data_IF_920213638368
#
_entry.id   IF_920213638368
#
_cell.length_a   1.000
_cell.length_b   1.000
_cell.length_c   1.000
_cell.angle_alpha   90.00
_cell.angle_beta   90.00
_cell.angle_gamma   90.00
#
_symmetry.space_group_name_H-M   'P 1'
#
loop_
_entity.id
_entity.type
_entity.pdbx_description
1 polymer ?
#
# COMPACT_ATOMS: atom_id res chain seq x y z
N UNK A 1 48.25 37.21 -6.01
CA UNK A 1 46.96 37.21 -5.37
C UNK A 1 46.67 35.99 -5.86
N UNK A 2 46.15 35.30 -5.14
CA UNK A 2 45.63 33.56 -5.47
C UNK A 2 44.11 33.57 -5.76
N UNK A 3 43.68 33.50 -6.74
CA UNK A 3 42.31 32.97 -7.36
C UNK A 3 42.00 31.91 -7.50
N UNK A 4 40.93 32.24 -6.23
CA UNK A 4 40.63 30.35 -5.72
C UNK A 4 38.68 30.89 -6.75
N UNK A 5 38.89 29.51 -7.35
CA UNK A 5 37.81 29.35 -8.16
C UNK A 5 37.32 28.11 -7.20
N UNK A 6 35.49 28.50 -6.86
CA UNK A 6 34.70 27.26 -6.38
C UNK A 6 34.23 26.79 -7.66
N UNK A 7 33.78 25.31 -7.68
CA UNK A 7 33.41 24.65 -8.23
C UNK A 7 32.24 24.19 -7.74
N UNK A 8 31.02 24.31 -8.76
CA UNK A 8 29.90 23.69 -8.35
C UNK A 8 30.06 22.20 -8.23
N UNK A 9 29.88 21.34 -7.39
CA UNK A 9 30.05 20.19 -7.76
C UNK A 9 28.61 19.52 -7.68
N UNK A 10 28.32 19.11 -9.02
CA UNK A 10 26.83 18.47 -9.27
C UNK A 10 27.13 17.37 -8.75
N UNK A 11 26.02 17.20 -7.85
CA UNK A 11 24.73 16.34 -7.80
C UNK A 11 24.99 14.39 -8.26
N UNK A 12 24.25 13.67 -7.24
CA UNK A 12 23.43 12.70 -7.38
C UNK A 12 22.22 12.52 -6.22
N UNK A 13 21.26 12.55 -7.03
CA UNK A 13 19.96 12.29 -6.49
C UNK A 13 19.81 10.60 -6.64
N UNK A 14 18.75 9.67 -5.74
CA UNK A 14 17.80 10.49 -4.99
C UNK A 14 18.26 9.83 -3.56
N UNK A 15 17.63 10.53 -2.42
CA UNK A 15 17.28 10.07 -1.27
C UNK A 15 16.13 8.85 -1.64
N UNK A 16 16.41 7.88 -2.11
CA UNK A 16 15.61 6.57 -2.24
C UNK A 16 15.52 6.14 -1.01
N UNK A 17 14.73 6.62 -0.49
CA UNK A 17 14.00 5.83 0.98
C UNK A 17 13.37 4.64 0.58
N UNK A 18 13.60 3.20 0.28
CA UNK A 18 12.99 2.04 0.02
C UNK A 18 12.32 1.85 1.14
N UNK A 19 10.80 1.70 1.02
CA UNK A 19 10.51 0.97 2.49
C UNK A 19 9.37 -0.27 2.29
N UNK A 20 9.67 -0.82 3.05
CA UNK A 20 8.85 -2.49 3.11
C UNK A 20 7.78 -2.53 4.02
N UNK A 21 6.96 -2.84 3.92
CA UNK A 21 6.05 -2.65 4.93
C UNK A 21 5.32 -4.39 4.58
N UNK A 22 5.55 -5.14 5.77
CA UNK A 22 5.32 -6.60 6.20
C UNK A 22 3.93 -6.73 7.30
N UNK A 23 3.13 -7.60 6.45
CA UNK A 23 1.74 -7.78 7.04
C UNK A 23 2.00 -9.41 7.21
N UNK A 24 0.95 -9.99 8.24
CA UNK A 24 0.67 -11.21 7.91
C UNK A 24 -0.53 -11.57 7.15
N UNK A 25 -0.54 -12.84 6.78
CA UNK A 25 -1.42 -13.32 6.08
C UNK A 25 -3.10 -12.55 6.35
N UNK A 26 -3.15 -12.26 7.21
CA UNK A 26 -4.69 -12.13 8.21
C UNK A 26 -4.74 -10.55 7.96
N UNK A 27 -3.40 -10.21 7.40
CA UNK A 27 -3.59 -8.78 7.16
C UNK A 27 -2.71 -7.61 8.40
N UNK A 28 -2.55 -8.10 9.69
CA UNK A 28 -1.98 -7.64 10.82
C UNK A 28 -0.63 -7.15 10.42
N UNK A 29 -0.16 -6.21 10.87
CA UNK A 29 1.45 -5.84 10.42
C UNK A 29 2.06 -6.72 11.51
N UNK A 30 3.24 -6.95 10.77
CA UNK A 30 3.98 -8.18 12.00
C UNK A 30 4.88 -7.14 12.62
N UNK A 31 4.94 -7.32 13.91
CA UNK A 31 5.84 -6.44 14.82
C UNK A 31 7.03 -6.93 15.34
N UNK A 32 8.37 -5.93 15.61
CA UNK A 32 9.54 -6.51 16.24
C UNK A 32 10.29 -8.11 15.37
N UNK A 33 9.47 -8.32 14.27
CA UNK A 33 10.12 -9.87 13.50
C UNK A 33 11.52 -9.05 12.76
N UNK A 34 12.48 -10.23 13.50
CA UNK A 34 14.13 -10.25 12.86
C UNK A 34 14.08 -10.61 11.26
N UNK A 35 14.82 -9.68 10.43
CA UNK A 35 15.22 -9.91 9.19
C UNK A 35 16.29 -9.86 8.87
N UNK A 36 16.71 -9.82 7.71
CA UNK A 36 18.11 -9.95 7.31
C UNK A 36 17.89 -8.94 5.49
N UNK A 37 18.82 -8.32 5.47
CA UNK A 37 18.92 -7.00 4.16
C UNK A 37 20.02 -7.58 3.82
N UNK A 38 20.29 -7.46 2.54
CA UNK A 38 21.40 -7.62 1.84
C UNK A 38 21.90 -6.03 0.89
N UNK A 39 22.80 -5.34 0.78
CA UNK A 39 23.09 -4.31 0.22
C UNK A 39 23.39 -4.67 -0.83
N UNK A 40 23.80 -3.64 -2.09
CA UNK A 40 24.22 -3.93 -3.19
C UNK A 40 25.68 -4.47 -3.08
N UNK A 41 26.54 -3.84 -2.23
CA UNK A 41 27.49 -4.52 -2.19
C UNK A 41 28.13 -6.05 -1.97
N UNK A 42 26.74 -6.55 -1.34
CA UNK A 42 27.12 -7.73 -0.73
C UNK A 42 27.30 -8.27 0.74
N UNK A 43 26.94 -6.74 1.14
CA UNK A 43 27.31 -6.75 2.96
C UNK A 43 25.58 -7.14 3.43
N UNK A 44 25.38 -8.11 4.52
CA UNK A 44 24.22 -8.50 4.95
C UNK A 44 23.99 -7.84 6.42
N UNK A 45 23.16 -7.26 6.55
CA UNK A 45 23.03 -6.65 8.71
C UNK A 45 21.47 -7.33 8.55
N UNK A 46 21.32 -6.97 9.91
CA UNK A 46 20.30 -8.04 10.61
C UNK A 46 19.31 -6.75 11.86
N UNK A 47 18.31 -7.08 11.60
CA UNK A 47 17.24 -5.64 12.46
C UNK A 47 15.91 -6.27 12.45
N UNK A 48 14.84 -5.70 12.98
CA UNK A 48 13.35 -6.01 13.49
C UNK A 48 12.50 -4.60 12.92
N UNK A 49 11.16 -5.49 12.31
CA UNK A 49 9.99 -4.46 11.99
C UNK A 49 9.66 -3.30 13.27
N UNK A 50 9.38 -2.57 12.56
CA UNK A 50 8.80 -1.60 13.66
C UNK A 50 7.05 -1.92 14.23
N UNK A 51 6.25 -1.17 15.13
CA UNK A 51 5.33 -1.50 15.40
C UNK A 51 4.23 -1.42 14.46
N UNK A 52 4.65 -0.93 13.28
CA UNK A 52 3.30 -0.69 12.20
C UNK A 52 4.05 -1.43 10.72
N UNK A 53 4.69 -2.37 10.97
CA UNK A 53 5.59 -3.20 10.19
C UNK A 53 5.98 -3.26 9.26
N UNK A 54 6.79 -1.76 9.34
CA UNK A 54 7.52 -1.64 8.24
C UNK A 54 9.28 -1.58 8.77
N UNK A 55 9.77 -1.86 7.91
CA UNK A 55 11.36 -2.11 7.55
C UNK A 55 12.03 -0.56 7.28
N UNK A 56 12.31 -0.05 8.60
CA UNK A 56 12.30 1.23 8.11
C UNK A 56 13.94 1.25 7.94
N UNK A 57 14.77 1.50 6.94
CA UNK A 57 16.16 1.69 6.78
C UNK A 57 16.14 3.46 6.30
N UNK A 58 17.00 3.64 7.43
CA UNK A 58 17.27 5.45 7.16
C UNK A 58 18.54 5.66 6.43
N UNK A 59 19.26 4.67 6.17
CA UNK A 59 20.87 4.73 5.71
C UNK A 59 21.37 3.68 3.80
N UNK A 60 20.31 3.94 3.02
CA UNK A 60 20.55 3.12 1.72
C UNK A 60 21.08 3.47 1.17
N UNK A 61 22.35 2.79 0.64
CA UNK A 61 22.86 3.63 -0.62
C UNK A 61 22.39 3.04 -2.06
N UNK A 62 22.47 3.72 -3.30
CA UNK A 62 21.41 3.30 -4.56
C UNK A 62 21.37 1.76 -4.77
N UNK A 63 20.49 0.96 -5.14
CA UNK A 63 20.97 -0.21 -6.14
C UNK A 63 19.70 -1.47 -5.42
N UNK A 64 20.09 -2.46 -6.46
CA UNK A 64 19.22 -3.32 -6.12
C UNK A 64 19.16 -4.52 -4.85
N UNK A 65 18.63 -4.34 -3.57
CA UNK A 65 18.36 -4.89 -2.91
C UNK A 65 17.93 -6.42 -2.76
N UNK A 66 17.89 -7.12 -2.01
CA UNK A 66 17.33 -7.78 -0.88
C UNK A 66 17.03 -8.40 0.28
N UNK A 67 15.55 -8.06 0.69
CA UNK A 67 14.95 -8.64 2.36
C UNK A 67 14.60 -9.47 1.74
N UNK A 68 15.14 -10.76 3.13
CA UNK A 68 14.87 -12.23 3.27
C UNK A 68 14.29 -11.94 4.97
N UNK A 69 13.18 -12.19 5.30
CA UNK A 69 12.98 -13.16 6.41
C UNK A 69 13.07 -13.77 6.95
N UNK A 70 13.77 -13.85 8.32
CA UNK A 70 14.30 -15.23 9.26
C UNK A 70 13.19 -16.21 9.39
N UNK A 71 13.20 -17.44 9.39
CA UNK A 71 12.42 -18.61 9.36
C UNK A 71 11.07 -18.65 10.32
N UNK A 72 10.29 -18.90 10.42
CA UNK A 72 8.97 -19.34 10.84
C UNK A 72 8.04 -19.98 10.25
N UNK A 73 7.59 -20.88 11.18
CA UNK A 73 6.43 -22.03 10.60
C UNK A 73 5.15 -21.24 10.30
N UNK A 74 4.77 -20.71 9.03
CA UNK A 74 3.70 -20.26 9.21
C UNK A 74 2.94 -21.16 9.07
N UNK A 75 1.81 -20.78 9.34
CA UNK A 75 0.44 -21.34 9.24
C UNK A 75 -0.72 -20.98 7.81
N UNK A 76 -0.31 -21.57 6.84
CA UNK A 76 -1.46 -21.61 5.63
C UNK A 76 -2.79 -21.53 6.07
N UNK A 77 -3.48 -20.25 5.85
CA UNK A 77 -4.48 -20.54 5.25
C UNK A 77 -4.60 -19.57 4.08
N UNK A 78 -4.59 -20.04 3.30
CA UNK A 78 -5.80 -19.54 1.97
C UNK A 78 -7.10 -19.32 1.91
N UNK A 79 -7.31 -17.85 2.11
CA UNK A 79 -8.45 -17.67 2.49
C UNK A 79 -9.06 -17.37 0.95
N UNK A 80 -10.17 -18.43 0.64
CA UNK A 80 -10.73 -18.37 -0.86
C UNK A 80 -10.65 -16.80 -1.16
N UNK A 81 -10.57 -15.95 -1.94
CA UNK A 81 -11.14 -14.98 -2.21
C UNK A 81 -11.79 -14.64 -3.59
N UNK A 82 -12.58 -15.14 -3.41
CA UNK A 82 -13.76 -15.05 -4.85
C UNK A 82 -14.15 -13.55 -5.20
N UNK A 83 -13.92 -13.58 -7.04
CA UNK A 83 -13.86 -11.89 -7.29
C UNK A 83 -12.86 -11.16 -7.00
N UNK A 84 -11.41 -10.93 -7.11
CA UNK A 84 -10.78 -10.21 -6.87
C UNK A 84 -10.47 -9.39 -8.42
N UNK A 85 -10.86 -8.05 -8.10
CA UNK A 85 -10.82 -7.39 -9.38
C UNK A 85 -9.40 -6.63 -9.46
N UNK A 86 -8.27 -6.64 -9.14
CA UNK A 86 -7.34 -5.74 -8.40
C UNK A 86 -6.95 -4.86 -7.69
N UNK A 87 -6.05 -4.36 -8.26
CA UNK A 87 -5.79 -3.01 -6.98
C UNK A 87 -7.07 -1.88 -7.70
N UNK A 88 -7.16 -1.10 -7.22
CA UNK A 88 -7.78 0.52 -7.05
C UNK A 88 -6.79 1.05 -8.65
N UNK A 89 -7.10 2.07 -9.03
CA UNK A 89 -6.20 2.69 -9.53
C UNK A 89 -5.85 4.56 -9.39
N UNK A 90 -4.85 3.94 -8.56
CA UNK A 90 -4.77 5.47 -7.06
C UNK A 90 -4.26 6.56 -8.55
N UNK A 91 -3.98 5.90 -9.14
CA UNK A 91 -3.09 7.85 -9.99
C UNK A 91 -4.61 8.27 -10.45
N UNK A 92 -5.65 7.50 -11.49
CA UNK A 92 -6.58 7.68 -12.21
C UNK A 92 -7.64 8.76 -10.86
N UNK A 93 -7.35 8.20 -9.47
CA UNK A 93 -8.25 9.22 -8.47
C UNK A 93 -7.59 10.01 -7.75
N UNK A 94 -6.74 10.54 -8.43
CA UNK A 94 -5.82 12.18 -7.97
C UNK A 94 -7.36 13.25 -8.61
N UNK A 95 -7.21 13.78 -8.48
CA UNK A 95 -7.78 15.68 -8.69
C UNK A 95 -7.32 15.22 -10.20
N UNK A 96 -8.54 16.32 -10.81
CA UNK A 96 -8.14 16.22 -12.35
C UNK A 96 -7.17 17.62 -12.64
N UNK A 97 -6.86 18.06 -11.37
CA UNK A 97 -5.96 19.39 -11.87
C UNK A 97 -4.21 18.48 -11.96
N UNK A 98 -4.49 17.56 -10.93
CA UNK A 98 -3.07 16.48 -10.90
C UNK A 98 -3.06 15.23 -11.70
N UNK A 99 -4.20 15.38 -12.98
CA UNK A 99 -3.81 14.18 -13.90
C UNK A 99 -4.49 12.88 -14.02
N UNK A 100 -5.84 13.13 -13.31
CA UNK A 100 -6.28 12.06 -12.83
C UNK A 100 -7.76 12.51 -13.52
N UNK A 101 -8.82 11.63 -12.96
CA UNK A 101 -10.05 11.24 -13.44
C UNK A 101 -11.18 12.31 -11.90
N UNK A 102 -10.84 11.90 -11.06
CA UNK A 102 -10.99 12.66 -9.77
C UNK A 102 -11.41 11.74 -8.63
N UNK A 103 -11.08 11.85 -7.33
CA UNK A 103 -11.55 10.88 -6.14
C UNK A 103 -13.31 10.07 -6.39
N UNK A 104 -13.26 9.20 -6.39
CA UNK A 104 -14.68 8.42 -5.80
C UNK A 104 -15.38 9.34 -4.88
N UNK A 105 -16.99 9.40 -5.35
CA UNK A 105 -17.90 10.05 -3.96
C UNK A 105 -18.91 9.93 -4.50
N UNK A 106 -20.44 9.90 -3.73
CA UNK A 106 -21.50 10.16 -4.40
C UNK A 106 -21.86 10.71 -5.07
N UNK A 107 -22.98 9.82 -5.78
CA UNK A 107 -23.55 9.70 -7.09
C UNK A 107 -22.23 9.69 -8.44
N UNK A 108 -20.81 8.92 -8.23
CA UNK A 108 -19.83 8.96 -9.21
C UNK A 108 -20.69 7.83 -10.33
N UNK A 109 -20.17 8.42 -11.73
CA UNK A 109 -21.24 7.01 -12.95
C UNK A 109 -20.29 6.34 -13.14
N UNK A 110 -18.79 6.17 -12.43
CA UNK A 110 -18.15 5.31 -13.03
C UNK A 110 -18.56 3.65 -12.30
N UNK A 111 -19.55 3.25 -12.43
CA UNK A 111 -19.95 2.22 -12.12
C UNK A 111 -18.93 0.87 -12.01
N UNK A 112 -18.20 0.71 -12.42
CA UNK A 112 -17.41 -0.36 -12.34
C UNK A 112 -16.19 -0.41 -11.74
N UNK A 113 -15.89 0.80 -11.50
CA UNK A 113 -14.81 1.48 -10.59
C UNK A 113 -15.75 1.44 -9.03
N UNK A 114 -16.76 1.72 -8.63
CA UNK A 114 -17.56 2.03 -7.52
C UNK A 114 -17.88 0.46 -7.28
N UNK A 115 -18.45 -0.96 -8.09
CA UNK A 115 -18.14 -1.87 -8.00
C UNK A 115 -17.27 -2.64 -7.02
N UNK A 116 -15.82 -2.33 -8.03
CA UNK A 116 -14.52 -2.65 -7.44
C UNK A 116 -14.53 -2.13 -6.03
N UNK A 117 -14.31 -0.52 -5.79
CA UNK A 117 -14.44 -0.27 -4.27
C UNK A 117 -15.33 -1.00 -3.49
N UNK A 118 -16.66 -1.15 -3.74
CA UNK A 118 -17.35 -2.11 -2.56
C UNK A 118 -16.98 -3.64 -2.72
N UNK A 119 -16.47 -4.14 -3.76
CA UNK A 119 -16.11 -5.63 -3.27
C UNK A 119 -14.74 -5.05 -2.41
N UNK A 120 -13.73 -4.18 -2.43
CA UNK A 120 -12.92 -4.35 -1.67
C UNK A 120 -13.69 -3.57 -0.44
N UNK A 121 -14.36 -2.97 0.17
CA UNK A 121 -15.11 -2.58 1.19
C UNK A 121 -15.87 -3.91 2.25
N UNK A 122 -16.40 -4.50 0.89
CA UNK A 122 -16.99 -5.82 1.27
C UNK A 122 -16.11 -7.13 1.80
N UNK A 123 -15.36 -7.38 1.43
CA UNK A 123 -14.05 -8.28 1.67
C UNK A 123 -13.56 -7.89 3.02
N UNK A 124 -13.50 -6.77 3.39
CA UNK A 124 -12.88 -6.04 4.59
C UNK A 124 -14.03 -6.21 6.02
N UNK A 125 -15.17 -6.89 5.49
CA UNK A 125 -16.45 -7.17 5.88
C UNK A 125 -17.40 -5.99 6.33
N UNK A 126 -17.25 -4.54 5.94
CA UNK A 126 -17.53 -3.04 6.17
C UNK A 126 -19.41 -3.41 5.80
N UNK A 127 -20.10 -2.55 6.49
CA UNK A 127 -21.56 -2.79 5.53
C UNK A 127 -21.61 -2.30 4.67
N UNK A 128 -22.14 -2.54 3.49
CA UNK A 128 -22.61 -1.81 2.26
C UNK A 128 -24.08 -2.01 2.21
N UNK A 129 -25.05 -2.28 3.04
CA UNK A 129 -25.91 -2.89 2.90
C UNK A 129 -26.78 -4.48 1.78
N UNK A 130 -27.80 -4.09 1.36
CA UNK A 130 -28.69 -5.27 0.82
C UNK A 130 -28.95 -4.84 -0.48
N UNK A 131 -28.35 -4.03 -1.07
CA UNK A 131 -28.47 -4.07 -2.54
C UNK A 131 -27.55 -5.11 -3.42
N UNK A 132 -28.28 -4.48 -5.17
CA UNK A 132 -26.77 -5.20 -5.54
C UNK A 132 -27.82 -6.66 -6.02
N UNK A 133 -26.90 -7.14 -7.17
CA UNK A 133 -28.01 -8.74 -7.24
C UNK A 133 -27.84 -9.89 -6.49
N UNK A 134 -26.81 -9.71 -5.52
CA UNK A 134 -26.67 -10.72 -4.34
C UNK A 134 -26.74 -10.40 -3.29
N UNK A 135 -27.43 -9.13 -3.02
CA UNK A 135 -27.34 -8.93 -2.10
C UNK A 135 -26.23 -8.22 -0.87
N UNK A 136 -25.39 -8.13 -1.28
CA UNK A 136 -23.89 -8.12 -0.32
C UNK A 136 -23.49 -6.20 -0.85
N UNK A 137 -24.56 -5.53 -1.17
CA UNK A 137 -24.17 -4.27 -1.17
C UNK A 137 -23.74 -3.71 -2.50
N UNK A 138 -23.31 -4.71 -3.27
CA UNK A 138 -22.26 -4.45 -4.20
C UNK A 138 -23.16 -4.14 -6.01
N UNK A 139 -23.28 -2.65 -5.69
CA UNK A 139 -24.35 -2.59 -6.81
C UNK A 139 -23.93 -1.35 -8.06
N UNK A 140 -22.52 -0.92 -7.41
CA UNK A 140 -22.15 -0.05 -7.98
C UNK A 140 -22.63 1.19 -8.36
N UNK A 141 -23.33 1.49 -7.37
CA UNK A 141 -24.01 3.06 -7.21
C UNK A 141 -22.88 3.82 -5.87
N UNK A 142 -22.56 4.47 -5.84
CA UNK A 142 -21.89 5.08 -4.80
C UNK A 142 -22.58 6.20 -3.74
N UNK A 143 -23.61 4.79 -2.68
CA UNK A 143 -24.61 5.50 -2.16
C UNK A 143 -24.13 6.24 -0.68
N UNK A 144 -25.31 5.88 -0.05
CA UNK A 144 -24.53 6.34 1.87
C UNK A 144 -23.97 5.29 2.31
N UNK A 145 -24.15 4.52 1.98
CA UNK A 145 -23.94 3.15 2.69
C UNK A 145 -21.80 2.97 2.07
N UNK A 146 -22.05 2.81 0.76
CA UNK A 146 -20.71 3.29 0.67
C UNK A 146 -19.85 3.90 1.17
N UNK A 147 -20.69 5.14 1.33
CA UNK A 147 -19.57 6.56 1.87
C UNK A 147 -19.71 6.25 3.34
N UNK A 148 -20.60 5.69 4.01
CA UNK A 148 -20.56 5.49 5.34
C UNK A 148 -18.91 4.64 5.70
N UNK A 149 -19.27 3.07 5.21
CA UNK A 149 -17.69 2.38 4.93
C UNK A 149 -16.88 3.10 4.85
N UNK A 150 -16.53 4.09 3.62
CA UNK A 150 -15.57 4.38 3.10
C UNK A 150 -15.08 5.35 4.31
N UNK A 151 -15.41 6.14 5.30
CA UNK A 151 -15.46 6.91 5.79
C UNK A 151 -15.20 6.20 7.47
N UNK A 152 -15.35 5.00 7.49
CA UNK A 152 -15.19 3.98 8.74
C UNK A 152 -13.82 3.55 8.13
N UNK A 153 -13.47 3.38 7.23
CA UNK A 153 -12.28 2.88 6.51
C UNK A 153 -11.42 4.05 7.15
N UNK A 154 -11.39 5.21 6.80
CA UNK A 154 -10.74 6.14 6.51
C UNK A 154 -10.27 6.40 8.08
N UNK A 155 -11.22 6.48 9.31
CA UNK A 155 -11.29 6.60 10.56
C UNK A 155 -9.83 5.37 11.21
N UNK A 156 -9.83 4.21 10.89
CA UNK A 156 -9.27 3.20 11.57
C UNK A 156 -7.53 2.84 10.75
N UNK A 157 -7.43 4.00 9.66
CA UNK A 157 -6.44 3.60 8.62
C UNK A 157 -5.65 5.04 8.29
N UNK A 158 -4.40 4.94 8.09
CA UNK A 158 -3.11 5.27 7.53
C UNK A 158 -3.05 5.65 6.06
N UNK A 159 -2.11 6.77 5.50
CA UNK A 159 -1.92 7.02 3.95
C UNK A 159 -0.50 5.85 4.52
N UNK A 160 0.29 5.78 3.40
CA UNK A 160 1.75 6.13 2.65
C UNK A 160 2.66 6.40 3.98
N UNK A 161 2.62 7.38 4.19
CA UNK A 161 3.03 8.67 5.05
C UNK A 161 2.89 8.22 6.50
N UNK A 162 2.13 7.34 6.55
CA UNK A 162 1.70 7.29 8.37
C UNK A 162 1.04 8.32 8.69
N UNK A 163 0.36 8.83 8.14
CA UNK A 163 -0.38 10.19 8.63
C UNK A 163 -2.05 9.45 8.28
N UNK A 164 -3.03 9.87 9.27
CA UNK A 164 -4.70 9.90 9.30
C UNK A 164 -5.05 10.15 8.15
N UNK A 165 -5.84 8.84 7.35
CA UNK A 165 -6.16 9.61 5.99
C UNK A 165 -7.54 10.03 6.05
N UNK A 166 -7.76 11.70 5.16
CA UNK A 166 -8.58 12.25 5.28
C UNK A 166 -10.14 11.62 6.01
N UNK A 167 -10.90 11.96 6.82
CA UNK A 167 -12.16 11.64 7.00
C UNK A 167 -13.12 12.08 6.08
N UNK A 168 -13.33 11.90 4.90
CA UNK A 168 -13.88 13.17 4.28
C UNK A 168 -15.70 12.10 3.48
N UNK A 169 -15.19 10.56 3.24
CA UNK A 169 -16.04 9.78 2.59
C UNK A 169 -15.60 9.66 0.90
N UNK A 170 -14.41 10.00 0.93
CA UNK A 170 -14.17 9.99 -0.90
C UNK A 170 -12.96 9.30 -1.00
N UNK A 171 -13.20 8.97 -1.97
CA UNK A 171 -11.72 7.59 -2.98
C UNK A 171 -11.46 8.31 -3.37
N UNK A 172 -9.92 8.95 -2.81
CA UNK A 172 -8.77 9.41 -3.56
C UNK A 172 -7.59 8.82 -3.40
N UNK A 173 -6.57 9.47 -3.95
CA UNK A 173 -5.31 8.35 -4.24
C UNK A 173 -4.95 8.06 -2.79
N UNK A 174 -4.66 8.60 -1.72
CA UNK A 174 -4.25 8.04 -0.02
C UNK A 174 -5.51 6.98 0.54
N UNK A 175 -6.39 7.12 -0.06
CA UNK A 175 -7.57 6.24 0.57
C UNK A 175 -7.50 4.78 -0.53
N UNK A 176 -7.02 4.62 -1.79
CA UNK A 176 -7.32 3.67 -2.84
C UNK A 176 -5.99 2.98 -2.46
N UNK A 177 -4.81 3.88 -2.02
CA UNK A 177 -3.95 3.35 -1.99
C UNK A 177 -3.81 2.44 -0.45
N UNK A 178 -4.19 2.73 0.50
CA UNK A 178 -4.64 2.20 1.82
C UNK A 178 -5.19 1.06 1.56
N UNK A 179 -6.54 1.28 0.42
CA UNK A 179 -7.21 0.41 0.32
C UNK A 179 -6.40 -0.88 -0.09
N UNK A 180 -5.45 -0.59 -1.06
CA UNK A 180 -4.62 -1.77 -1.88
C UNK A 180 -3.91 -2.16 -0.90
N UNK A 181 -3.36 -1.29 -0.15
CA UNK A 181 -2.19 -2.03 1.06
C UNK A 181 -2.81 -3.12 1.89
N UNK A 182 -4.19 -3.05 2.07
CA UNK A 182 -5.13 -3.81 3.13
C UNK A 182 -5.30 -5.01 2.70
N UNK A 183 -5.08 -5.36 1.74
CA UNK A 183 -5.67 -6.33 0.82
C UNK A 183 -4.53 -7.00 0.34
N UNK A 184 -3.86 -6.73 0.67
CA UNK A 184 -2.14 -7.87 0.57
C UNK A 184 -2.43 -8.78 1.63
N UNK A 185 -2.44 -10.06 1.37
CA UNK A 185 -2.58 -11.25 2.14
C UNK A 185 -4.10 -11.55 2.26
N UNK A 186 -5.08 -10.91 1.83
CA UNK A 186 -6.40 -11.43 1.01
C UNK A 186 -6.56 -11.88 -0.40
N UNK A 187 -6.55 -10.62 -1.08
CA UNK A 187 -6.24 -10.93 -2.38
C UNK A 187 -5.11 -11.18 -3.20
N UNK A 188 -3.99 -10.68 -3.14
CA UNK A 188 -2.45 -10.79 -3.38
C UNK A 188 -1.57 -10.57 -2.51
N UNK A 189 -0.24 -11.12 -2.81
CA UNK A 189 0.31 -11.47 -2.13
C UNK A 189 1.72 -10.34 -1.84
N UNK A 190 1.36 -9.20 -3.12
CA UNK A 190 2.77 -7.88 -3.09
C UNK A 190 1.62 -6.95 -3.64
N UNK A 191 2.12 -5.81 -2.95
CA UNK A 191 1.45 -4.67 -3.35
C UNK A 191 2.73 -3.35 -3.46
N UNK A 192 2.59 -2.47 -4.76
CA UNK A 192 3.94 -1.47 -4.66
C UNK A 192 3.09 0.00 -4.72
N UNK A 193 3.07 0.86 -4.07
CA UNK A 193 2.42 2.04 -4.08
C UNK A 193 3.23 2.39 -5.03
N UNK A 194 2.39 3.63 -5.94
CA UNK A 194 3.07 3.96 -7.27
C UNK A 194 4.27 5.40 -6.65
N UNK A 195 5.02 4.71 -7.63
CA UNK A 195 5.99 5.73 -6.84
C UNK A 195 5.82 7.38 -6.95
N UNK A 196 4.97 7.81 -8.44
CA UNK A 196 4.71 9.02 -8.48
C UNK A 196 3.34 9.85 -7.21
N UNK A 197 2.71 8.78 -6.44
CA UNK A 197 2.14 9.27 -5.18
C UNK A 197 3.34 9.83 -3.94
N UNK A 198 4.34 8.68 -4.42
CA UNK A 198 5.12 8.60 -2.89
C UNK A 198 7.09 9.84 -3.52
N UNK A 199 6.50 10.08 -4.63
CA UNK A 199 7.67 11.33 -5.21
C UNK A 199 9.04 10.65 -5.61
N UNK A 200 9.48 9.86 -4.97
CA UNK A 200 10.54 8.88 -5.13
C UNK A 200 10.81 7.89 -4.34
N UNK A 201 9.34 7.57 -3.08
CA UNK A 201 10.24 6.28 -1.76
C UNK A 201 9.43 5.36 -3.15
N UNK A 202 10.07 4.27 -2.89
CA UNK A 202 9.12 2.68 -3.17
C UNK A 202 8.73 2.35 -1.91
N UNK A 203 7.80 2.05 -1.95
CA UNK A 203 6.86 1.14 -1.05
C UNK A 203 6.26 -0.11 -1.01
N UNK A 204 6.81 -1.03 -0.61
CA UNK A 204 6.31 -2.14 -1.34
C UNK A 204 5.51 -3.06 0.08
N UNK A 205 4.16 -3.14 0.15
CA UNK A 205 3.56 -4.07 0.67
C UNK A 205 3.50 -5.08 1.16
N UNK A 206 3.80 -6.59 1.79
CA UNK A 206 4.23 -8.06 0.82
C UNK A 206 3.90 -8.95 2.61
N UNK A 207 3.37 -9.93 2.06
CA UNK A 207 2.91 -10.93 3.07
C UNK A 207 4.38 -12.02 3.53
N UNK A 208 4.34 -12.21 4.73
CA UNK A 208 5.46 -12.94 5.45
C UNK A 208 5.37 -14.32 4.15
N UNK A 209 4.96 -15.16 4.01
CA UNK A 209 5.15 -16.09 2.79
C UNK A 209 5.88 -15.54 1.74
N UNK A 210 5.41 -14.84 1.38
CA UNK A 210 6.73 -13.72 -0.01
C UNK A 210 7.63 -12.88 0.05
N UNK A 211 7.78 -12.73 1.63
CA UNK A 211 9.13 -12.16 2.20
C UNK A 211 9.96 -13.56 2.55
N UNK A 212 9.41 -14.91 2.98
CA UNK A 212 9.74 -15.69 3.47
C UNK A 212 10.69 -16.50 2.27
N UNK A 213 9.71 -16.97 1.32
CA UNK A 213 9.98 -17.73 0.43
C UNK A 213 10.44 -17.55 -0.91
N UNK A 214 10.34 -16.02 -1.05
CA UNK A 214 10.79 -15.36 -2.66
C UNK A 214 11.98 -14.29 -2.53
N UNK A 215 11.82 -13.56 -0.84
CA UNK A 215 12.52 -12.65 -1.09
C UNK A 215 11.45 -11.44 -1.37
N UNK A 216 12.19 -9.72 -0.98
CA UNK A 216 11.73 -8.83 -1.52
C UNK A 216 12.26 -8.09 -2.37
N UNK A 217 12.59 -8.01 -3.51
CA UNK A 217 13.88 -7.06 -4.22
C UNK A 217 12.90 -5.81 -4.31
N UNK A 218 13.92 -4.32 -3.81
CA UNK A 218 13.68 -3.41 -3.79
C UNK A 218 14.56 -2.81 -4.53
#
# INVERSE_FOLDING_TARGET
MAEQKEFEVPVIVPNVIESVRLVHDNWMPIQNREYKHTQPDGKVNEDKTDESGFIQERNFIAGKRKITLTTLHGSDKDVEGGNNPGPLPALDLRNRRDGGDGPLSRGDSRSDLVKHLQRMLSALKYDLGDTGPDNDGVDGDFGAKTQSAVEEYQKSHKDWEGKQLLIDGRVGPRTSDALNRTLVGLWYDKHETPTELTETLKLVTVTDKVAVEKGVEL
#
